data_IF_469222818261
#
_entry.id   IF_469222818261
#
_cell.length_a   1.000
_cell.length_b   1.000
_cell.length_c   1.000
_cell.angle_alpha   90.00
_cell.angle_beta   90.00
_cell.angle_gamma   90.00
#
_symmetry.space_group_name_H-M   'P 1'
#
loop_
_entity.id
_entity.type
_entity.pdbx_description
1 polymer ?
#
# COMPACT_ATOMS: atom_id res chain seq x y z
N UNK A 1 8.89 -4.80 18.14
CA UNK A 1 8.06 -6.78 17.58
C UNK A 1 8.07 -6.65 16.48
N UNK A 2 8.38 -7.45 15.15
CA UNK A 2 7.68 -7.40 14.35
C UNK A 2 6.69 -8.63 14.10
N UNK A 3 5.57 -7.95 14.30
CA UNK A 3 4.65 -8.71 14.25
C UNK A 3 3.80 -9.00 12.91
N UNK A 4 4.77 -10.19 12.76
CA UNK A 4 4.20 -10.67 11.22
C UNK A 4 2.99 -11.87 11.62
N UNK A 5 1.93 -11.67 10.50
CA UNK A 5 0.88 -12.16 9.91
C UNK A 5 -0.59 -11.17 10.67
N UNK A 6 -0.11 -10.41 11.08
CA UNK A 6 -1.81 -10.01 12.23
C UNK A 6 -2.14 -8.61 10.98
N UNK A 7 -1.54 -8.16 9.92
CA UNK A 7 -1.99 -7.19 9.34
C UNK A 7 -2.57 -7.91 7.69
N UNK A 8 -3.54 -7.22 7.84
CA UNK A 8 -4.23 -7.24 6.51
C UNK A 8 -4.30 -6.20 5.60
N UNK A 9 -4.08 -5.72 4.52
CA UNK A 9 -4.11 -5.20 3.69
C UNK A 9 -5.57 -5.19 2.70
N UNK A 10 -5.71 -6.52 2.46
CA UNK A 10 -7.14 -6.34 1.74
C UNK A 10 -7.24 -5.85 -0.13
N UNK A 11 -6.13 -5.48 -0.26
CA UNK A 11 -5.75 -5.56 -1.89
C UNK A 11 -5.73 -7.08 -2.64
N UNK A 12 -6.10 -7.10 -3.30
CA UNK A 12 -6.40 -8.74 -4.15
C UNK A 12 -4.75 -9.31 -4.76
N UNK A 13 -4.10 -8.06 -4.85
CA UNK A 13 -2.52 -8.61 -5.11
C UNK A 13 -1.48 -8.55 -3.59
N UNK A 14 -2.25 -9.00 -2.44
CA UNK A 14 -1.10 -8.99 -1.35
C UNK A 14 -0.41 -9.69 -1.60
N UNK A 15 -0.68 -10.77 -1.91
CA UNK A 15 0.14 -11.64 -2.20
C UNK A 15 1.85 -11.63 -2.64
N UNK A 16 1.57 -10.55 -3.40
CA UNK A 16 2.90 -9.88 -3.86
C UNK A 16 3.61 -9.07 -3.61
N UNK A 17 2.73 -8.79 -1.96
CA UNK A 17 3.84 -7.88 -1.04
C UNK A 17 4.58 -8.72 -0.50
N UNK A 18 5.68 -8.12 -0.35
CA UNK A 18 6.95 -8.70 0.84
C UNK A 18 6.28 -8.77 2.10
N UNK A 19 6.27 -9.78 2.98
CA UNK A 19 5.72 -10.38 3.85
C UNK A 19 6.34 -9.56 4.88
N UNK A 20 7.22 -9.16 5.04
CA UNK A 20 7.81 -7.32 5.74
C UNK A 20 7.11 -6.84 5.30
N UNK A 21 6.42 -6.11 4.26
CA UNK A 21 6.21 -5.02 3.78
C UNK A 21 4.90 -4.78 4.18
N UNK A 22 3.80 -5.60 4.29
CA UNK A 22 2.50 -5.80 4.69
C UNK A 22 2.04 -4.79 5.46
N UNK A 23 2.68 -4.87 6.59
CA UNK A 23 2.04 -4.44 7.76
C UNK A 23 2.35 -2.59 7.70
N UNK A 24 3.20 -2.25 6.63
CA UNK A 24 3.59 -0.43 6.32
C UNK A 24 2.26 -0.74 5.19
N UNK A 25 1.91 -1.42 4.16
CA UNK A 25 1.42 -1.14 3.23
C UNK A 25 0.06 -1.05 4.34
N UNK A 26 -0.70 -1.82 4.78
CA UNK A 26 -1.74 -1.78 5.88
C UNK A 26 -2.15 -0.46 6.29
N UNK A 27 -1.20 -0.33 6.85
CA UNK A 27 -1.31 1.09 7.62
C UNK A 27 -1.29 2.34 6.64
N UNK A 28 -0.62 2.46 5.71
CA UNK A 28 -0.59 3.07 4.24
C UNK A 28 -2.14 3.42 3.70
N UNK A 29 -3.05 2.02 3.81
CA UNK A 29 -4.43 1.76 2.78
C UNK A 29 -5.23 2.35 4.03
N UNK A 30 -5.11 2.07 5.78
CA UNK A 30 -5.43 2.57 6.71
C UNK A 30 -6.14 3.93 6.75
N UNK A 31 -5.26 4.70 6.78
CA UNK A 31 -4.87 6.16 6.52
C UNK A 31 -5.25 6.93 5.58
N UNK A 32 -5.79 5.93 4.09
CA UNK A 32 -6.21 6.50 2.79
C UNK A 32 -4.90 7.23 2.04
N UNK A 33 -3.71 6.96 2.78
CA UNK A 33 -2.40 7.52 1.87
C UNK A 33 -2.41 6.80 0.53
N UNK A 34 -2.77 5.58 0.27
CA UNK A 34 -2.82 4.66 -0.29
C UNK A 34 -4.02 3.90 -0.85
N UNK A 35 -4.44 4.03 -2.27
CA UNK A 35 -5.96 3.31 -2.47
C UNK A 35 -5.68 1.97 -3.44
N UNK A 36 -4.38 2.03 -3.88
CA UNK A 36 -4.58 0.65 -5.17
C UNK A 36 -5.46 1.36 -6.28
N UNK A 37 -5.12 0.70 -7.51
CA UNK A 37 -5.83 0.62 -8.81
C UNK A 37 -7.79 0.32 -8.26
N UNK A 38 -8.87 0.62 -9.72
CA UNK A 38 -9.70 0.24 -10.07
C UNK A 38 -10.01 -1.32 -9.50
N UNK A 39 -8.98 -2.08 -9.43
CA UNK A 39 -9.22 -3.37 -9.28
C UNK A 39 -9.01 -3.85 -8.21
N UNK A 40 -8.97 -2.83 -6.97
CA UNK A 40 -8.03 -3.47 -6.00
C UNK A 40 -6.90 -3.84 -5.43
N UNK A 41 -5.87 -3.47 -6.68
CA UNK A 41 -4.91 -3.85 -6.17
C UNK A 41 -3.59 -3.06 -5.76
N UNK A 42 -2.74 -3.62 -5.48
CA UNK A 42 -1.72 -2.67 -4.68
C UNK A 42 -0.96 -1.95 -5.62
N UNK A 43 -0.63 -3.37 -6.88
CA UNK A 43 0.70 -2.98 -7.62
C UNK A 43 1.95 -3.24 -7.37
N UNK A 44 2.32 -4.18 -6.23
CA UNK A 44 3.62 -3.83 -5.20
C UNK A 44 4.80 -3.18 -6.41
N UNK A 45 5.17 -4.53 -7.74
CA UNK A 45 5.88 -3.96 -8.30
C UNK A 45 6.13 -3.33 -9.77
N UNK A 46 4.70 -2.28 -9.82
CA UNK A 46 4.49 -1.51 -11.06
C UNK A 46 5.82 -0.82 -10.70
N UNK A 47 6.02 0.31 -11.64
CA UNK A 47 6.99 1.75 -11.12
C UNK A 47 6.20 2.70 -10.95
N UNK A 48 5.85 3.41 -9.71
CA UNK A 48 5.53 4.78 -9.53
C UNK A 48 5.73 5.91 -10.69
N UNK A 49 4.43 6.63 -11.37
CA UNK A 49 4.72 7.56 -11.77
C UNK A 49 5.11 8.85 -11.02
N UNK A 50 5.53 10.21 -11.29
CA UNK A 50 5.67 11.04 -10.56
C UNK A 50 4.22 11.74 -9.96
N UNK A 51 3.37 11.42 -10.61
CA UNK A 51 1.93 12.14 -10.45
C UNK A 51 1.16 11.36 -9.28
N UNK A 52 1.56 9.69 -9.38
CA UNK A 52 0.83 8.86 -7.95
C UNK A 52 2.04 9.42 -7.29
N UNK A 53 3.18 9.70 -7.55
CA UNK A 53 3.83 9.62 -6.16
C UNK A 53 3.75 10.76 -5.54
N UNK A 54 3.70 12.23 -6.37
CA UNK A 54 2.68 13.58 -6.07
C UNK A 54 1.50 13.21 -5.12
N UNK A 55 0.65 12.60 -5.29
CA UNK A 55 -0.71 11.81 -4.63
C UNK A 55 -0.08 11.85 -3.30
N UNK A 56 0.45 10.54 -3.28
CA UNK A 56 0.90 9.92 -2.12
C UNK A 56 1.41 11.00 -1.26
N UNK A 57 2.21 12.00 -1.63
CA UNK A 57 2.63 12.48 -0.82
C UNK A 57 1.90 13.62 -0.54
N UNK A 58 1.08 14.10 -1.20
CA UNK A 58 -0.41 14.62 -0.56
C UNK A 58 -0.84 14.52 0.57
N UNK A 59 -1.70 13.02 0.43
CA UNK A 59 -2.93 12.38 0.98
C UNK A 59 -2.13 12.01 2.46
N UNK A 60 -0.26 12.36 2.01
CA UNK A 60 0.27 11.99 3.38
C UNK A 60 0.18 13.66 4.48
N UNK A 61 0.81 13.82 3.94
CA UNK A 61 0.94 15.69 4.75
C UNK A 61 -0.40 16.12 4.99
N UNK A 62 -1.78 15.52 4.43
CA UNK A 62 -2.57 15.84 5.08
C UNK A 62 -3.65 15.63 6.00
#
# INVERSE_FOLDING_TARGET
>A
ASLEGIFKTGFMDEAEIAPELVGYVAIAKGFKIINGDENGNFLPKKALTRAEAAIIIYNYLR
#
